data_IF_025983935300
#
_entry.id   IF_025983935300
#
_cell.length_a   1.000
_cell.length_b   1.000
_cell.length_c   1.000
_cell.angle_alpha   90.00
_cell.angle_beta   90.00
_cell.angle_gamma   90.00
#
_symmetry.space_group_name_H-M   'P 1'
#
loop_
_entity.id
_entity.type
_entity.pdbx_description
1 polymer ?
#
# COMPACT_ATOMS: atom_id res chain seq x y z
N UNK A 1 11.54 6.41 6.12
CA UNK A 1 10.99 6.44 4.65
C UNK A 1 9.45 6.32 4.10
N UNK A 2 8.33 6.56 3.62
CA UNK A 2 7.48 6.61 3.85
C UNK A 2 7.00 5.80 3.06
N UNK A 3 5.78 4.68 2.73
CA UNK A 3 5.71 4.05 1.72
C UNK A 3 4.29 4.36 0.81
N UNK A 4 4.21 4.00 -0.11
CA UNK A 4 2.99 3.97 -0.56
C UNK A 4 2.13 2.39 -0.63
N UNK A 5 0.83 2.31 -0.27
CA UNK A 5 -0.10 0.84 -0.13
C UNK A 5 -1.37 1.17 -0.70
N UNK A 6 -1.93 0.09 -1.20
CA UNK A 6 -2.83 0.60 -1.95
C UNK A 6 -3.73 -1.28 -1.80
N UNK A 7 -4.92 -1.35 -1.26
CA UNK A 7 -5.53 -2.43 -0.69
C UNK A 7 -6.57 -2.48 -2.09
N UNK A 8 -6.43 -4.03 -3.04
CA UNK A 8 -7.22 -4.27 -3.76
C UNK A 8 -8.27 -5.09 -3.26
N UNK A 9 -9.50 -4.52 -3.82
CA UNK A 9 -10.28 -5.56 -3.02
C UNK A 9 -10.78 -7.01 -3.22
N UNK A 10 -9.44 -7.34 -4.16
CA UNK A 10 -9.64 -8.55 -4.36
C UNK A 10 -8.85 -9.44 -2.95
N UNK A 11 -8.20 -8.64 -2.20
CA UNK A 11 -7.59 -9.07 -0.96
C UNK A 11 -6.36 -8.63 -1.26
N UNK A 12 -5.11 -8.51 -1.70
CA UNK A 12 -3.88 -8.11 -2.21
C UNK A 12 -3.85 -6.82 -1.93
N UNK A 13 -3.06 -6.71 -1.16
CA UNK A 13 -2.05 -5.03 -0.89
C UNK A 13 -1.02 -4.97 -1.60
N UNK A 14 -0.86 -3.97 -2.64
CA UNK A 14 0.13 -3.61 -2.64
C UNK A 14 0.80 -2.63 -2.18
N UNK A 15 2.05 -2.41 -2.36
CA UNK A 15 2.96 -1.40 -1.67
C UNK A 15 4.55 -1.28 -2.67
N UNK A 16 4.42 0.17 -2.73
CA UNK A 16 5.31 0.35 -3.71
C UNK A 16 5.95 1.74 -2.78
N UNK A 17 7.27 2.45 -2.95
CA UNK A 17 8.14 3.35 -2.65
C UNK A 17 7.40 4.68 -2.64
N UNK A 18 6.89 4.59 -4.32
CA UNK A 18 6.78 5.92 -4.80
C UNK A 18 5.51 5.76 -6.01
N UNK A 19 4.96 6.87 -5.59
CA UNK A 19 2.97 6.87 -6.88
C UNK A 19 3.25 6.20 -8.14
N UNK A 20 4.57 6.57 -8.51
CA UNK A 20 4.36 5.79 -10.29
C UNK A 20 4.78 4.75 -9.98
N UNK A 21 5.78 3.48 -9.01
CA UNK A 21 5.96 2.33 -8.95
C UNK A 21 4.62 2.14 -8.50
N UNK A 22 3.81 2.67 -8.14
CA UNK A 22 2.38 1.88 -7.47
C UNK A 22 1.24 1.69 -8.03
N UNK A 23 1.30 2.79 -8.97
CA UNK A 23 0.24 2.87 -10.62
C UNK A 23 1.12 1.53 -11.65
N UNK A 24 2.16 1.32 -11.81
CA UNK A 24 2.71 0.76 -12.50
C UNK A 24 2.27 -0.94 -12.15
N UNK A 25 2.85 -1.26 -10.74
CA UNK A 25 1.90 -2.25 -10.18
C UNK A 25 0.49 -2.46 -10.09
N UNK A 26 -0.30 -1.61 -10.29
CA UNK A 26 -1.56 -1.76 -10.18
C UNK A 26 -2.02 -2.13 -11.37
N UNK A 27 -1.07 -1.63 -12.29
CA UNK A 27 -1.58 -1.69 -13.80
C UNK A 27 -1.41 -2.88 -14.01
N UNK A 28 -0.40 -3.19 -13.87
CA UNK A 28 0.08 -4.70 -14.29
C UNK A 28 -0.94 -5.91 -13.71
N UNK A 29 -1.04 -5.45 -12.44
CA UNK A 29 -2.08 -6.65 -11.16
C UNK A 29 -3.47 -7.09 -12.26
N UNK A 30 -4.04 -5.65 -12.54
CA UNK A 30 -5.38 -5.40 -13.36
C UNK A 30 -5.28 -6.25 -14.38
N UNK A 31 -4.35 -5.65 -15.08
CA UNK A 31 -3.90 -6.84 -16.45
C UNK A 31 -4.16 -8.13 -16.61
N UNK A 32 -3.63 -8.42 -14.90
CA UNK A 32 -2.63 -9.92 -15.01
C UNK A 32 -4.45 -10.82 -14.24
N UNK A 33 -5.28 -9.76 -13.48
CA UNK A 33 -6.23 -10.62 -12.42
C UNK A 33 -7.35 -10.24 -12.79
N UNK A 34 -7.72 -8.44 -13.57
CA UNK A 34 -8.49 -8.12 -13.45
C UNK A 34 -9.33 -7.73 -14.98
N UNK A 35 -8.19 -8.18 -16.02
CA UNK A 35 -8.83 -7.78 -17.39
C UNK A 35 -9.87 -6.72 -17.38
N UNK A 36 -11.14 -7.05 -16.97
CA UNK A 36 -12.04 -6.26 -17.04
C UNK A 36 -12.36 -5.27 -16.36
N UNK A 37 -11.34 -4.79 -15.88
CA UNK A 37 -11.02 -3.51 -14.88
C UNK A 37 -9.76 -2.77 -15.27
N UNK A 38 -9.18 -3.37 -16.51
CA UNK A 38 -8.22 -2.84 -17.02
C UNK A 38 -8.68 -1.09 -17.66
N UNK A 39 -8.24 -0.17 -17.49
CA UNK A 39 -8.66 0.86 -18.17
C UNK A 39 -10.16 1.72 -17.16
N UNK A 40 -10.95 0.93 -15.82
CA UNK A 40 -12.02 1.23 -15.76
C UNK A 40 -11.73 2.69 -14.29
N UNK A 41 -10.15 2.24 -13.90
CA UNK A 41 -9.83 3.74 -13.34
C UNK A 41 -8.40 4.27 -13.59
N UNK A 42 -9.11 5.95 -13.42
CA UNK A 42 -7.89 6.64 -13.75
C UNK A 42 -6.69 6.54 -12.43
N UNK A 43 -5.67 7.11 -13.03
CA UNK A 43 -4.60 7.70 -12.10
C UNK A 43 -4.63 7.65 -11.00
N UNK A 44 -5.52 8.92 -10.75
CA UNK A 44 -6.27 9.73 -10.09
C UNK A 44 -6.95 9.16 -8.90
N UNK A 45 -7.94 8.42 -9.54
CA UNK A 45 -8.90 7.19 -8.56
C UNK A 45 -8.10 6.50 -7.68
N UNK A 46 -6.77 5.49 -8.57
CA UNK A 46 -5.98 4.69 -8.27
C UNK A 46 -5.55 5.37 -6.67
N UNK A 47 -4.60 6.17 -6.86
CA UNK A 47 -4.23 7.20 -6.32
C UNK A 47 -5.16 7.75 -4.82
N UNK A 48 -6.18 8.15 -5.15
CA UNK A 48 -7.36 8.94 -4.15
C UNK A 48 -7.32 7.68 -3.00
N UNK A 49 -7.58 6.20 -3.54
CA UNK A 49 -7.40 5.08 -2.88
C UNK A 49 -6.38 4.67 -1.84
N UNK A 50 -4.99 4.90 -2.60
CA UNK A 50 -3.62 4.46 -2.22
C UNK A 50 -3.72 5.69 -0.51
N UNK A 51 -2.17 4.90 0.16
CA UNK A 51 -2.63 5.43 1.81
C UNK A 51 -0.92 5.75 2.04
N UNK A 52 -0.76 6.83 2.72
CA UNK A 52 0.87 6.61 2.92
C UNK A 52 1.01 5.44 4.13
N UNK A 53 2.47 4.57 3.98
CA UNK A 53 2.08 3.54 5.35
C UNK A 53 3.65 3.79 5.66
N UNK A 54 4.07 4.38 6.85
CA UNK A 54 5.15 4.55 7.56
C UNK A 54 6.13 3.10 7.23
N UNK A 55 6.77 2.68 6.43
CA UNK A 55 8.28 1.90 6.48
C UNK A 55 9.00 1.94 7.72
N UNK A 56 7.84 1.60 8.58
CA UNK A 56 8.43 1.45 10.20
C UNK A 56 9.19 0.49 10.17
N UNK A 57 11.00 0.49 10.20
CA UNK A 57 11.25 -0.49 11.03
C UNK A 57 10.83 -0.93 12.39
N UNK A 58 10.35 -1.22 12.80
CA UNK A 58 9.51 -2.10 14.18
C UNK A 58 10.43 -0.74 15.12
N UNK A 59 9.38 -0.26 15.62
CA UNK A 59 10.53 0.63 16.95
C UNK A 59 9.92 -0.83 18.24
N UNK A 60 10.78 -1.15 18.74
CA UNK A 60 10.50 -2.20 19.99
C UNK A 60 10.22 -1.20 20.95
N UNK A 61 9.80 -0.43 21.01
CA UNK A 61 9.13 0.12 21.63
C UNK A 61 7.94 -0.02 22.84
N UNK A 62 7.55 -1.24 23.41
CA UNK A 62 6.63 -1.62 24.76
C UNK A 62 7.56 -2.57 25.45
N UNK A 63 8.20 -2.15 25.90
CA UNK A 63 8.54 -2.85 27.28
C UNK A 63 8.65 -1.57 28.17
N UNK A 64 7.18 -1.07 28.56
CA UNK A 64 7.15 -0.27 30.24
C UNK A 64 6.33 -1.96 31.09
N UNK A 65 7.64 -1.84 31.26
CA UNK A 65 8.14 -2.59 32.54
C UNK A 65 8.01 -1.58 33.70
N UNK A 66 7.22 -1.52 34.25
CA UNK A 66 7.02 -0.69 35.46
C UNK A 66 7.61 -2.00 36.84
N UNK A 67 9.06 -1.35 36.79
CA UNK A 67 9.31 -1.72 37.90
C UNK A 67 9.59 -0.92 39.04
N UNK A 68 8.45 -0.74 39.68
CA UNK A 68 8.11 -0.15 41.31
C UNK A 68 7.96 -1.65 42.44
N UNK A 69 9.11 -2.03 42.93
CA UNK A 69 8.91 -2.68 44.32
C UNK A 69 10.45 -2.94 44.52
#
# INVERSE_FOLDING_TARGET
>A
MSVWAIRCPCGLELVADDEKALLDLVTAHLGERHPQLVGAYEDEDILSIAYRKPSSPAVPGSTRAQLFS
#
